data_IF_083709048171
#
_entry.id   IF_083709048171
#
_cell.length_a   1.000
_cell.length_b   1.000
_cell.length_c   1.000
_cell.angle_alpha   90.00
_cell.angle_beta   90.00
_cell.angle_gamma   90.00
#
_symmetry.space_group_name_H-M   'P 1'
#
loop_
_entity.id
_entity.type
_entity.pdbx_description
1 polymer ?
#
# COMPACT_ATOMS: atom_id res chain seq x y z
N UNK A 1 17.51 2.82 19.67
CA UNK A 1 16.38 2.98 18.78
C UNK A 1 16.31 2.88 17.40
N UNK A 2 16.13 1.85 16.29
CA UNK A 2 15.68 1.55 15.21
C UNK A 2 14.94 1.83 14.77
N UNK A 3 15.03 3.15 13.73
CA UNK A 3 13.55 3.41 13.38
C UNK A 3 13.44 2.27 12.16
N UNK A 4 11.79 1.91 12.76
CA UNK A 4 11.52 1.26 11.75
C UNK A 4 11.21 1.80 10.23
N UNK A 5 12.22 1.71 9.56
CA UNK A 5 11.88 2.25 8.03
C UNK A 5 10.75 2.37 7.66
N UNK A 6 10.15 3.25 6.93
CA UNK A 6 9.07 3.89 6.28
C UNK A 6 8.27 2.47 5.53
N UNK A 7 8.22 1.48 5.78
CA UNK A 7 8.12 0.30 4.94
C UNK A 7 6.70 -0.91 4.97
N UNK A 8 5.72 0.08 4.68
CA UNK A 8 4.83 -0.34 4.35
C UNK A 8 4.87 -2.20 3.94
N UNK A 9 4.33 -2.97 4.81
CA UNK A 9 4.71 -4.52 4.82
C UNK A 9 3.36 -5.38 4.33
N UNK A 10 3.41 -5.94 3.25
CA UNK A 10 2.54 -7.42 2.86
C UNK A 10 2.51 -8.18 3.83
N UNK A 11 1.39 -8.57 4.77
CA UNK A 11 1.57 -9.31 5.87
C UNK A 11 0.33 -10.70 5.11
N UNK A 12 -0.87 -10.23 4.24
CA UNK A 12 -1.46 -11.17 3.63
C UNK A 12 -1.50 -11.25 2.44
N UNK A 13 -1.10 -12.41 1.44
CA UNK A 13 -1.22 -12.35 -0.08
C UNK A 13 -1.51 -13.44 -0.06
N UNK A 14 -2.78 -13.17 -1.25
CA UNK A 14 -4.14 -14.57 -1.63
C UNK A 14 -4.52 -15.12 -0.85
N UNK A 15 -4.44 -14.62 0.70
CA UNK A 15 -4.85 -15.42 1.78
C UNK A 15 -4.01 -15.85 2.56
N UNK A 16 -3.19 -16.20 1.88
CA UNK A 16 -2.29 -16.58 2.68
C UNK A 16 -0.77 -15.72 3.80
N UNK A 17 -0.90 -15.98 5.08
CA UNK A 17 -0.27 -14.97 6.13
C UNK A 17 0.98 -15.21 6.03
N UNK A 18 1.81 -13.70 5.52
CA UNK A 18 2.92 -13.96 6.04
C UNK A 18 3.80 -13.81 7.05
N UNK A 19 3.89 -15.12 7.83
CA UNK A 19 4.44 -14.85 9.51
C UNK A 19 5.58 -14.11 9.44
N UNK A 20 6.31 -14.20 8.92
CA UNK A 20 7.80 -13.20 9.30
C UNK A 20 7.61 -11.77 9.06
N UNK A 21 6.91 -11.31 8.01
CA UNK A 21 6.32 -9.53 8.05
C UNK A 21 5.12 -9.48 9.29
N UNK A 22 4.59 -10.48 9.71
CA UNK A 22 3.61 -9.94 10.61
C UNK A 22 4.67 -9.75 12.29
N UNK A 23 5.75 -10.68 12.23
CA UNK A 23 6.98 -10.88 13.26
C UNK A 23 7.58 -9.00 13.31
N UNK A 24 7.55 -9.00 11.99
CA UNK A 24 8.66 -8.06 12.14
C UNK A 24 8.27 -6.38 12.40
N UNK A 25 6.37 -6.50 12.35
CA UNK A 25 6.00 -5.51 12.59
C UNK A 25 5.35 -5.78 14.36
N UNK A 26 5.34 -6.77 14.83
CA UNK A 26 5.25 -7.16 16.42
C UNK A 26 3.96 -7.25 16.64
N UNK A 27 3.09 -7.73 14.94
CA UNK A 27 1.62 -8.29 14.96
C UNK A 27 1.50 -9.83 15.63
N UNK A 28 1.18 -10.18 16.54
CA UNK A 28 0.29 -11.63 16.59
C UNK A 28 -0.95 -11.81 15.96
N UNK A 29 -1.09 -13.18 16.18
CA UNK A 29 -2.50 -14.00 15.11
C UNK A 29 -3.12 -13.36 16.01
N UNK A 30 -3.80 -12.99 16.88
CA UNK A 30 -4.74 -12.68 17.79
C UNK A 30 -4.95 -10.53 17.02
N UNK A 31 -3.62 -10.22 16.73
CA UNK A 31 -3.78 -8.43 16.09
C UNK A 31 -4.10 -9.04 15.13
N UNK A 32 -3.95 -9.76 13.98
CA UNK A 32 -4.04 -9.99 12.28
C UNK A 32 -5.85 -10.42 12.61
N UNK A 33 -5.98 -11.16 13.51
CA UNK A 33 -7.50 -11.52 13.39
C UNK A 33 -8.28 -10.73 13.64
N UNK A 34 -7.92 -9.97 14.41
CA UNK A 34 -8.96 -9.05 15.24
C UNK A 34 -8.94 -7.62 14.43
N UNK A 35 -7.62 -7.22 13.81
CA UNK A 35 -8.01 -5.85 12.55
C UNK A 35 -8.60 -6.15 11.77
N UNK A 36 -8.59 -7.98 10.75
CA UNK A 36 -9.37 -8.20 9.94
C UNK A 36 -10.96 -8.30 10.41
N UNK A 37 -11.73 -8.76 11.37
CA UNK A 37 -13.05 -8.38 11.87
C UNK A 37 -13.32 -6.80 11.96
N UNK A 38 -12.29 -6.07 12.29
CA UNK A 38 -12.92 -4.57 12.41
C UNK A 38 -13.08 -4.08 11.49
N UNK A 39 -12.21 -4.71 9.88
CA UNK A 39 -13.05 -4.48 8.63
C UNK A 39 -13.94 -5.33 7.91
N UNK A 40 -14.94 -6.22 9.01
CA UNK A 40 -15.65 -7.19 8.63
C UNK A 40 -15.73 -8.05 7.92
N UNK A 41 -13.91 -8.45 7.91
CA UNK A 41 -13.54 -9.84 7.61
C UNK A 41 -13.09 -10.73 8.25
N UNK A 42 -13.98 -12.14 8.08
CA UNK A 42 -14.12 -12.91 8.93
C UNK A 42 -12.60 -14.70 8.22
N UNK A 43 -12.07 -14.26 7.69
CA UNK A 43 -11.39 -15.07 6.80
C UNK A 43 -10.33 -14.94 5.85
N UNK A 44 -8.87 -15.16 6.45
CA UNK A 44 -7.99 -14.34 5.43
C UNK A 44 -8.33 -15.03 3.75
N UNK A 45 -8.93 -16.07 3.38
CA UNK A 45 -9.28 -16.46 2.15
C UNK A 45 -10.17 -14.70 1.66
N UNK A 46 -10.91 -14.42 2.29
CA UNK A 46 -11.51 -13.42 1.36
C UNK A 46 -10.67 -11.98 1.30
N UNK A 47 -9.37 -12.25 1.53
CA UNK A 47 -8.10 -11.14 1.38
C UNK A 47 -7.43 -11.62 0.12
N UNK A 48 -7.74 -10.48 -0.99
CA UNK A 48 -6.36 -10.95 -1.98
C UNK A 48 -5.29 -9.99 -1.43
N UNK A 49 -4.98 -9.03 -0.73
CA UNK A 49 -3.63 -8.53 0.05
C UNK A 49 -4.41 -7.64 1.54
N UNK A 50 -3.24 -8.17 2.37
CA UNK A 50 -3.31 -6.79 3.21
C UNK A 50 -1.81 -6.41 3.73
N UNK A 51 -1.63 -4.78 3.93
CA UNK A 51 -0.50 -4.07 3.90
C UNK A 51 -0.71 -3.77 5.44
N UNK A 52 0.26 -3.53 6.34
CA UNK A 52 0.52 -2.93 7.65
C UNK A 52 1.54 -1.70 7.71
N UNK A 53 0.80 -0.75 7.54
CA UNK A 53 1.60 0.81 7.57
C UNK A 53 2.03 1.02 9.51
N UNK A 54 2.78 1.79 8.94
CA UNK A 54 3.97 2.17 10.16
C UNK A 54 3.13 2.60 12.07
N UNK A 55 2.18 3.09 11.50
CA UNK A 55 1.12 2.94 12.54
C UNK A 55 0.43 1.92 12.92
N UNK A 56 0.68 0.67 12.19
CA UNK A 56 -0.30 -0.53 12.52
C UNK A 56 -1.40 -0.76 11.87
N UNK A 57 -2.04 0.57 11.09
CA UNK A 57 -3.20 0.35 10.67
C UNK A 57 -2.68 -0.78 9.43
N UNK A 58 -4.00 -1.46 9.00
CA UNK A 58 -3.86 -2.41 7.60
C UNK A 58 -5.21 -1.56 6.18
N UNK A 59 -4.06 -1.66 5.24
CA UNK A 59 -5.56 -1.74 4.15
C UNK A 59 -5.41 -2.96 3.49
N UNK A 60 -6.17 -3.22 3.51
CA UNK A 60 -7.08 -4.54 2.68
C UNK A 60 -7.46 -4.29 1.55
N UNK A 61 -7.25 -5.18 0.30
CA UNK A 61 -7.82 -5.70 -0.89
C UNK A 61 -8.43 -7.12 -0.31
N UNK A 62 -9.84 -6.94 -1.17
CA UNK A 62 -10.60 -7.95 -1.14
C UNK A 62 -10.17 -8.82 -2.55
N UNK A 63 -10.83 -10.08 -2.68
CA UNK A 63 -11.03 -11.04 -3.67
C UNK A 63 -11.84 -10.42 -4.82
N UNK A 64 -11.54 -10.12 -5.99
CA UNK A 64 -12.43 -9.45 -7.54
C UNK A 64 -12.22 -8.00 -6.72
N UNK A 65 -11.40 -7.01 -5.78
CA UNK A 65 -10.97 -5.53 -5.79
C UNK A 65 -9.69 -6.07 -6.60
N UNK A 66 -9.92 -4.41 -7.70
CA UNK A 66 -8.18 -3.99 -7.88
C UNK A 66 -7.45 -3.74 -6.64
N UNK A 67 -5.94 -3.33 -6.77
CA UNK A 67 -5.49 -3.20 -5.60
C UNK A 67 -5.79 -1.68 -4.91
N UNK A 68 -5.47 -1.95 -3.24
CA UNK A 68 -6.36 -0.65 -2.84
C UNK A 68 -5.90 0.77 -3.66
N UNK A 69 -6.52 1.71 -3.41
CA UNK A 69 -6.11 3.35 -3.55
C UNK A 69 -4.67 3.57 -2.66
N UNK A 70 -3.95 3.36 -3.02
CA UNK A 70 -2.78 3.66 -1.74
C UNK A 70 -2.02 5.12 -2.59
N UNK A 71 -1.75 5.76 -1.84
CA UNK A 71 -1.18 7.10 -2.44
C UNK A 71 0.04 6.69 -2.79
N UNK A 72 0.43 7.22 -4.15
CA UNK A 72 1.64 7.36 -4.51
C UNK A 72 2.54 8.28 -4.51
N UNK A 73 2.45 9.16 -4.28
CA UNK A 73 2.47 11.04 -3.99
C UNK A 73 2.00 11.66 -3.20
N UNK A 74 1.97 11.76 -1.96
CA UNK A 74 1.52 12.98 -1.13
C UNK A 74 2.59 13.60 -0.70
N UNK A 75 2.12 15.34 -0.85
CA UNK A 75 2.43 16.50 -0.37
C UNK A 75 4.17 16.88 -1.26
N UNK A 76 4.43 16.28 -3.02
CA UNK A 76 5.78 15.70 -2.86
C UNK A 76 6.65 14.84 -3.10
N UNK A 77 5.91 14.00 -2.07
CA UNK A 77 6.84 12.77 -1.22
C UNK A 77 6.40 11.53 -2.12
N UNK A 78 7.23 10.52 -2.58
CA UNK A 78 7.12 9.46 -3.17
C UNK A 78 6.86 8.15 -2.20
N UNK A 79 5.61 7.57 -2.33
CA UNK A 79 5.82 6.73 -1.29
C UNK A 79 6.16 5.14 -1.98
N UNK A 80 7.63 4.90 -1.82
CA UNK A 80 8.57 3.95 -2.49
C UNK A 80 7.37 2.43 -2.48
N UNK A 81 7.30 1.88 -0.87
CA UNK A 81 6.84 0.84 -0.70
C UNK A 81 5.73 0.04 -1.50
N UNK A 82 5.03 1.25 -1.49
CA UNK A 82 3.64 1.01 -2.06
C UNK A 82 3.63 1.23 -3.47
N UNK A 83 4.85 1.87 -4.32
CA UNK A 83 5.11 1.66 -5.83
C UNK A 83 5.46 0.26 -6.01
N UNK A 84 5.80 -0.32 -4.95
CA UNK A 84 6.70 -1.85 -4.83
C UNK A 84 5.25 -2.65 -4.82
N UNK A 85 4.93 -2.53 -3.56
CA UNK A 85 3.56 -3.13 -3.62
C UNK A 85 2.54 -3.67 -4.80
N UNK A 86 2.42 -2.69 -5.41
CA UNK A 86 1.32 -2.67 -6.64
C UNK A 86 2.23 -2.89 -7.93
N UNK A 87 3.25 -3.29 -8.01
CA UNK A 87 4.31 -3.86 -8.85
C UNK A 87 4.88 -3.25 -9.60
N UNK A 88 4.89 -1.37 -9.41
CA UNK A 88 5.74 -0.72 -10.31
C UNK A 88 6.96 -0.24 -10.11
N UNK A 89 7.40 0.24 -10.72
CA UNK A 89 8.80 1.01 -10.49
C UNK A 89 8.82 2.62 -10.67
N UNK A 90 10.10 3.63 -10.08
CA UNK A 90 10.33 4.62 -9.90
C UNK A 90 10.46 5.10 -11.34
N UNK A 91 10.57 4.38 -12.62
CA UNK A 91 10.78 4.57 -13.51
C UNK A 91 9.37 4.52 -14.31
N UNK A 92 8.38 3.60 -14.18
CA UNK A 92 7.34 3.90 -14.60
C UNK A 92 6.56 5.10 -14.10
N UNK A 93 6.47 5.35 -12.93
CA UNK A 93 6.12 6.67 -12.38
C UNK A 93 6.39 7.73 -12.98
N UNK A 94 7.79 8.30 -13.42
CA UNK A 94 8.27 9.68 -13.89
C UNK A 94 8.10 9.09 -15.15
N UNK A 95 7.29 7.98 -15.98
CA UNK A 95 6.72 8.33 -17.21
C UNK A 95 5.59 8.78 -17.36
N UNK A 96 4.31 8.18 -16.53
CA UNK A 96 3.44 8.65 -16.58
C UNK A 96 3.13 9.81 -15.70
N UNK A 97 3.72 10.31 -15.25
CA UNK A 97 3.91 12.10 -14.77
C UNK A 97 4.01 12.74 -15.52
N UNK A 98 4.85 12.27 -16.72
CA UNK A 98 5.74 13.35 -17.81
C UNK A 98 4.52 13.49 -18.86
N UNK A 99 3.86 12.27 -18.79
CA UNK A 99 2.73 12.61 -20.14
C UNK A 99 1.76 12.98 -19.75
N UNK A 100 1.37 13.45 -18.10
CA UNK A 100 0.44 14.76 -17.31
C UNK A 100 1.14 15.72 -17.51
N UNK A 101 2.38 15.99 -17.67
CA UNK A 101 2.94 17.21 -17.86
C UNK A 101 3.72 17.96 -17.03
N UNK A 102 3.73 16.80 -16.03
CA UNK A 102 4.70 17.17 -14.54
C UNK A 102 5.92 16.39 -14.17
N UNK A 103 6.77 17.25 -13.75
CA UNK A 103 8.54 16.80 -14.16
C UNK A 103 9.02 16.31 -12.97
N UNK A 104 8.38 16.75 -11.83
CA UNK A 104 9.15 15.90 -9.91
C UNK A 104 7.75 16.14 -9.18
N UNK A 105 8.11 15.03 -8.21
CA UNK A 105 7.09 14.56 -7.49
C UNK A 105 6.67 16.20 -6.64
N UNK A 106 7.65 16.89 -6.42
CA UNK A 106 6.88 18.09 -5.88
C UNK A 106 5.96 19.01 -6.41
N UNK A 107 5.86 18.33 -7.88
CA UNK A 107 4.56 19.23 -8.48
C UNK A 107 3.31 19.16 -7.59
N UNK A 108 3.03 17.62 -7.33
CA UNK A 108 2.07 16.80 -6.91
C UNK A 108 1.78 17.11 -5.63
N UNK A 109 0.27 17.33 -5.07
CA UNK A 109 -0.40 17.10 -4.13
C UNK A 109 -0.66 15.61 -3.77
N UNK A 110 -1.43 14.90 -4.51
CA UNK A 110 -1.91 13.53 -4.15
C UNK A 110 -2.04 13.00 -5.74
N UNK A 111 -1.48 11.37 -5.83
CA UNK A 111 -0.75 10.79 -6.84
C UNK A 111 -1.49 9.52 -6.20
N UNK A 112 -2.57 9.08 -6.95
CA UNK A 112 -3.02 7.52 -6.47
C UNK A 112 -3.27 6.62 -7.89
N UNK A 113 -3.18 5.21 -7.45
CA UNK A 113 -3.12 4.49 -8.82
C UNK A 113 -4.76 3.99 -8.46
N UNK A 114 -5.34 3.86 -9.49
CA UNK A 114 -6.90 3.51 -9.27
C UNK A 114 -7.53 2.61 -9.95
N UNK A 115 -7.62 1.77 -10.48
CA UNK A 115 -8.36 0.92 -11.75
C UNK A 115 -7.16 0.66 -13.04
N UNK A 116 -5.78 0.19 -13.02
CA UNK A 116 -5.48 0.57 -13.27
C UNK A 116 -4.34 1.79 -13.84
N UNK A 117 -5.13 3.12 -13.51
CA UNK A 117 -4.34 4.24 -13.81
C UNK A 117 -3.77 5.15 -12.90
N UNK A 118 -2.98 6.10 -13.46
CA UNK A 118 -2.22 7.16 -12.21
C UNK A 118 -3.06 8.59 -12.72
N UNK A 119 -3.69 8.88 -11.82
CA UNK A 119 -4.14 9.96 -11.24
C UNK A 119 -3.40 10.56 -10.27
N UNK A 120 -3.09 11.97 -10.83
CA UNK A 120 -2.32 12.83 -10.20
C UNK A 120 -3.40 14.31 -10.16
N UNK A 121 -3.48 15.32 -8.51
CA UNK A 121 -3.67 16.40 -8.52
C UNK A 121 -2.56 17.09 -8.18
N UNK A 122 -1.97 18.11 -8.72
CA UNK A 122 -1.03 19.20 -8.86
C UNK A 122 -1.02 19.93 -8.07
N UNK A 123 -0.05 20.55 -7.86
CA UNK A 123 -0.07 22.15 -6.57
C UNK A 123 -1.01 23.27 -7.73
#
# INVERSE_FOLDING_TARGET
KQLIDGRALIIIDNGKINIENCKKVGLSAHDVSFKLRTHHIYSTRKVKRAVVEQDGELIITHEGEENPKFPLITDGQLQTDILHVIGKDEKWLLREMKKQGLNAYSDVFLGEYVDGKLNLTAY
#
